data_IF_474156183232
#
_entry.id   IF_474156183232
#
_cell.length_a   1.000
_cell.length_b   1.000
_cell.length_c   1.000
_cell.angle_alpha   90.00
_cell.angle_beta   90.00
_cell.angle_gamma   90.00
#
_symmetry.space_group_name_H-M   'P 1'
#
loop_
_entity.id
_entity.type
_entity.pdbx_description
1 polymer ?
#
# COMPACT_ATOMS: atom_id res chain seq x y z
N UNK A 1 -13.34 -19.95 18.10
CA UNK A 1 -11.84 -20.06 17.64
C UNK A 1 -11.53 -19.38 18.31
N UNK A 2 -10.48 -19.42 19.39
CA UNK A 2 -10.19 -18.52 20.88
C UNK A 2 -9.20 -17.46 20.54
N UNK A 3 -9.30 -16.35 20.37
CA UNK A 3 -8.08 -15.56 20.23
C UNK A 3 -7.55 -15.25 21.22
N UNK A 4 -5.73 -14.92 21.41
CA UNK A 4 -5.32 -14.31 22.80
C UNK A 4 -5.28 -12.76 22.54
N UNK A 5 -5.39 -12.55 23.68
CA UNK A 5 -5.47 -11.24 24.10
C UNK A 5 -4.36 -10.19 23.93
N UNK A 6 -3.61 -10.72 23.83
CA UNK A 6 -2.33 -9.96 22.95
C UNK A 6 -2.10 -10.07 21.65
N UNK A 7 -0.58 -9.82 21.27
CA UNK A 7 -0.14 -10.17 19.68
C UNK A 7 0.74 -11.49 20.26
N UNK A 8 0.86 -12.00 18.75
CA UNK A 8 1.53 -13.68 19.36
C UNK A 8 3.08 -12.99 19.75
N UNK A 9 3.89 -11.97 19.10
CA UNK A 9 5.18 -11.71 20.02
C UNK A 9 5.10 -11.53 21.80
N UNK A 10 4.22 -10.99 22.05
CA UNK A 10 4.26 -10.79 23.53
C UNK A 10 3.51 -12.25 23.84
N UNK A 11 2.87 -12.99 23.54
CA UNK A 11 2.35 -13.99 24.12
C UNK A 11 3.74 -15.00 23.96
N UNK A 12 4.78 -15.45 22.84
CA UNK A 12 6.20 -15.80 22.89
C UNK A 12 7.07 -15.33 24.09
N UNK A 13 6.86 -13.91 24.40
CA UNK A 13 7.51 -13.15 25.20
C UNK A 13 7.89 -13.26 26.20
N UNK A 14 6.45 -13.88 27.21
CA UNK A 14 6.06 -13.77 28.02
C UNK A 14 6.23 -15.33 28.35
N UNK A 15 5.86 -16.29 27.37
CA UNK A 15 5.91 -17.70 27.64
C UNK A 15 7.41 -17.71 27.74
N UNK A 16 8.47 -17.19 27.05
CA UNK A 16 9.63 -17.04 27.02
C UNK A 16 10.60 -17.03 28.55
N UNK A 17 9.71 -15.80 28.99
CA UNK A 17 10.24 -15.37 30.10
C UNK A 17 10.26 -16.14 31.61
N UNK A 18 8.94 -17.07 31.40
CA UNK A 18 8.36 -18.14 32.78
C UNK A 18 9.12 -19.32 32.42
N UNK A 19 9.31 -19.91 31.31
CA UNK A 19 10.43 -20.96 30.84
C UNK A 19 11.84 -20.39 31.66
N UNK A 20 12.51 -19.25 31.24
CA UNK A 20 13.63 -18.71 32.18
C UNK A 20 13.39 -18.37 33.62
N UNK A 21 12.74 -18.17 33.64
CA UNK A 21 12.02 -18.53 35.41
C UNK A 21 12.43 -20.27 35.86
N UNK A 22 12.46 -21.18 35.06
CA UNK A 22 12.21 -22.53 35.54
C UNK A 22 10.88 -23.37 35.55
N UNK A 23 9.52 -22.56 35.15
CA UNK A 23 8.51 -22.84 34.85
C UNK A 23 8.98 -23.70 33.21
N UNK A 24 7.70 -25.14 34.01
CA UNK A 24 7.69 -25.78 32.81
C UNK A 24 6.42 -24.65 31.64
N UNK A 25 6.64 -25.86 30.44
CA UNK A 25 5.62 -24.97 29.45
C UNK A 25 4.29 -24.91 29.77
N UNK A 26 3.46 -25.75 30.37
CA UNK A 26 2.42 -26.01 30.64
C UNK A 26 1.74 -24.87 31.45
N UNK A 27 2.77 -25.03 32.75
CA UNK A 27 2.76 -23.17 33.68
C UNK A 27 3.04 -22.01 33.21
N UNK A 28 4.16 -22.34 32.08
CA UNK A 28 4.27 -20.41 31.53
C UNK A 28 2.87 -20.19 30.87
N UNK A 29 1.98 -21.24 29.61
CA UNK A 29 0.96 -20.91 29.39
C UNK A 29 -0.11 -20.20 30.40
N UNK A 30 -0.15 -21.11 31.56
CA UNK A 30 -1.18 -20.65 32.45
C UNK A 30 -0.90 -19.69 33.24
N UNK A 31 0.57 -19.06 33.48
CA UNK A 31 1.22 -17.24 34.18
C UNK A 31 1.03 -16.79 33.00
N UNK A 32 0.62 -16.92 32.03
CA UNK A 32 1.54 -15.46 30.94
C UNK A 32 0.15 -14.76 31.06
N UNK A 33 -1.06 -14.74 31.54
CA UNK A 33 -2.38 -13.58 31.92
C UNK A 33 -3.05 -13.21 30.54
N UNK A 34 -2.46 -13.50 29.36
CA UNK A 34 -3.13 -12.88 28.03
C UNK A 34 -3.96 -13.94 27.31
N UNK A 35 -3.96 -15.28 27.78
CA UNK A 35 -4.65 -16.44 27.53
C UNK A 35 -5.98 -16.20 28.22
N UNK A 36 -7.26 -16.51 26.92
CA UNK A 36 -8.56 -16.26 27.40
C UNK A 36 -8.56 -17.31 28.49
N UNK A 37 -9.54 -16.82 29.35
CA UNK A 37 -10.02 -17.54 30.21
C UNK A 37 -10.35 -19.19 29.93
N UNK A 38 -11.32 -19.16 29.33
CA UNK A 38 -11.78 -20.44 28.68
C UNK A 38 -10.74 -21.58 28.34
N UNK A 39 -9.36 -21.19 27.97
CA UNK A 39 -8.72 -21.73 27.67
C UNK A 39 -7.65 -22.26 28.64
N UNK A 40 -7.45 -21.37 29.96
CA UNK A 40 -6.74 -21.88 31.24
C UNK A 40 -7.95 -22.68 31.75
N UNK A 41 -8.98 -22.82 31.80
CA UNK A 41 -10.20 -23.30 32.60
C UNK A 41 -9.89 -25.05 31.73
N UNK A 42 -9.32 -24.89 30.52
CA UNK A 42 -9.45 -26.58 29.84
C UNK A 42 -8.04 -26.66 30.42
N UNK A 43 -7.14 -26.31 30.24
CA UNK A 43 -5.60 -26.69 31.00
C UNK A 43 -5.92 -27.13 32.33
N UNK A 44 -6.71 -26.38 33.56
CA UNK A 44 -7.10 -26.36 34.76
C UNK A 44 -8.12 -28.16 34.71
N UNK A 45 -8.42 -28.30 33.78
CA UNK A 45 -9.59 -29.42 33.65
C UNK A 45 -8.86 -30.76 33.25
N UNK A 46 -7.45 -30.52 32.70
CA UNK A 46 -6.20 -31.76 32.66
C UNK A 46 -6.80 -31.50 31.07
N UNK A 47 -7.26 -31.19 30.03
CA UNK A 47 -7.08 -31.13 28.38
C UNK A 47 -5.43 -30.96 28.18
N UNK A 48 -5.39 -31.99 27.05
CA UNK A 48 -3.94 -31.86 26.38
C UNK A 48 -3.22 -30.63 26.09
N UNK A 49 -2.51 -30.38 26.53
CA UNK A 49 -1.88 -29.10 26.22
C UNK A 49 -1.60 -28.75 24.32
N UNK A 50 -1.72 -29.72 23.95
CA UNK A 50 -1.89 -29.86 22.26
C UNK A 50 -2.71 -29.50 21.66
N UNK A 51 -4.06 -30.13 22.56
CA UNK A 51 -5.15 -29.65 21.94
C UNK A 51 -6.17 -28.27 22.50
N UNK A 52 -5.35 -28.05 23.66
CA UNK A 52 -5.94 -26.69 23.81
C UNK A 52 -4.69 -25.66 23.21
N UNK A 53 -3.38 -25.65 23.03
CA UNK A 53 -2.85 -24.79 21.68
C UNK A 53 -3.67 -24.89 20.04
N UNK A 54 -4.14 -26.33 19.84
CA UNK A 54 -4.56 -26.41 18.51
C UNK A 54 -5.94 -24.99 18.08
N UNK A 55 -6.96 -25.44 19.53
CA UNK A 55 -8.00 -24.49 19.40
C UNK A 55 -7.37 -22.95 19.36
N UNK A 56 -6.42 -22.31 19.20
CA UNK A 56 -5.99 -20.78 19.81
C UNK A 56 -5.71 -20.78 18.14
N UNK A 57 -6.44 -19.48 17.69
CA UNK A 57 -6.16 -18.86 16.43
C UNK A 57 -5.07 -17.76 16.51
N UNK A 58 -4.43 -18.38 16.02
CA UNK A 58 -2.89 -17.33 15.76
C UNK A 58 -2.85 -16.76 14.92
N UNK A 59 -2.24 -15.53 15.11
CA UNK A 59 -1.85 -14.78 13.36
C UNK A 59 -0.85 -15.47 12.83
N UNK A 60 0.27 -16.31 13.45
CA UNK A 60 1.33 -17.27 12.61
C UNK A 60 0.98 -18.39 12.99
N UNK A 61 0.63 -19.10 11.85
CA UNK A 61 -0.13 -21.17 12.22
C UNK A 61 0.84 -21.62 12.26
N UNK A 62 2.45 -21.06 11.95
CA UNK A 62 3.85 -22.20 12.62
C UNK A 62 3.88 -22.57 13.71
N UNK A 63 2.90 -20.85 14.70
CA UNK A 63 3.26 -21.16 16.27
C UNK A 63 2.81 -22.73 16.60
N UNK A 64 1.75 -23.19 16.22
CA UNK A 64 0.98 -24.38 16.51
C UNK A 64 2.38 -25.70 16.10
N UNK A 65 3.00 -25.55 15.47
CA UNK A 65 4.29 -26.77 15.07
C UNK A 65 5.16 -26.35 16.22
N UNK A 66 5.53 -25.20 16.63
CA UNK A 66 6.51 -25.10 17.25
C UNK A 66 6.00 -25.25 18.58
N UNK A 67 4.76 -25.65 19.26
CA UNK A 67 4.48 -25.71 20.69
C UNK A 67 4.07 -27.33 20.39
N UNK A 68 3.57 -28.28 18.98
CA UNK A 68 3.80 -29.32 19.20
C UNK A 68 4.98 -30.21 18.91
N UNK A 69 6.13 -29.53 19.13
CA UNK A 69 7.13 -30.62 18.89
C UNK A 69 8.17 -29.77 20.13
N UNK A 70 7.38 -29.56 21.21
CA UNK A 70 7.99 -29.78 22.36
C UNK A 70 8.13 -30.33 23.34
N UNK A 71 7.72 -31.44 22.94
CA UNK A 71 7.30 -32.96 24.14
C UNK A 71 8.63 -33.83 24.11
N UNK A 72 9.52 -33.90 23.03
CA UNK A 72 10.48 -34.56 22.31
C UNK A 72 11.65 -33.79 22.77
N UNK A 73 12.20 -32.58 23.62
CA UNK A 73 13.05 -31.50 23.36
C UNK A 73 13.41 -31.04 24.64
N UNK A 74 14.97 -30.79 24.51
CA UNK A 74 15.54 -30.53 25.56
C UNK A 74 14.66 -29.04 26.31
N UNK A 75 14.52 -28.84 27.47
CA UNK A 75 14.09 -27.63 27.99
C UNK A 75 14.72 -26.27 27.96
N UNK A 76 15.85 -26.20 27.86
CA UNK A 76 16.89 -24.89 26.97
C UNK A 76 16.84 -24.86 25.24
N UNK A 77 16.72 -25.86 24.62
CA UNK A 77 16.65 -25.75 23.38
C UNK A 77 15.27 -25.08 23.02
N UNK A 78 13.65 -25.62 23.78
CA UNK A 78 12.82 -24.89 23.63
C UNK A 78 12.51 -23.07 24.21
N UNK A 79 12.93 -23.36 25.33
CA UNK A 79 13.34 -21.33 25.51
C UNK A 79 13.63 -21.13 24.12
N UNK A 80 15.37 -21.31 23.68
CA UNK A 80 16.08 -21.06 22.52
C UNK A 80 15.15 -20.40 21.58
N UNK A 81 13.82 -21.71 21.22
CA UNK A 81 13.29 -22.00 19.91
C UNK A 81 12.00 -20.56 20.43
N UNK A 82 11.26 -20.67 21.46
CA UNK A 82 10.74 -20.03 21.64
C UNK A 82 11.66 -18.22 21.78
N UNK A 83 12.01 -17.89 22.04
CA UNK A 83 13.06 -16.81 21.85
C UNK A 83 13.25 -16.32 20.55
N UNK A 84 13.62 -17.27 19.48
CA UNK A 84 13.96 -17.00 18.28
C UNK A 84 12.89 -16.76 17.45
N UNK A 85 11.97 -17.56 17.95
CA UNK A 85 10.58 -17.21 17.09
C UNK A 85 10.18 -15.91 17.35
N UNK A 86 9.84 -15.71 18.28
CA UNK A 86 9.85 -14.21 19.21
C UNK A 86 10.48 -12.97 18.94
N UNK A 87 11.73 -13.28 18.64
CA UNK A 87 12.10 -12.18 17.70
C UNK A 87 12.19 -11.89 16.24
N UNK A 88 11.64 -13.30 15.55
CA UNK A 88 11.67 -13.56 14.32
C UNK A 88 10.35 -12.95 13.86
N UNK A 89 9.42 -12.80 14.85
CA UNK A 89 7.51 -12.10 14.73
C UNK A 89 7.59 -10.32 14.86
N UNK A 90 9.03 -9.90 16.13
CA UNK A 90 9.27 -8.87 16.07
C UNK A 90 10.15 -8.34 14.75
N UNK A 91 11.02 -9.02 14.59
CA UNK A 91 11.64 -8.08 12.99
C UNK A 91 10.33 -8.16 11.58
N UNK A 92 9.82 -8.89 11.94
CA UNK A 92 8.41 -9.33 10.70
C UNK A 92 7.80 -7.97 10.71
N UNK A 93 7.14 -8.02 12.55
CA UNK A 93 6.15 -6.38 12.23
C UNK A 93 7.07 -5.51 12.01
N UNK A 94 8.06 -5.09 12.49
CA UNK A 94 8.66 -3.77 12.36
C UNK A 94 8.99 -3.88 11.00
N UNK A 95 9.46 -4.47 10.01
CA UNK A 95 9.29 -4.45 8.28
C UNK A 95 8.61 -4.69 7.86
N UNK A 96 7.11 -5.33 8.20
CA UNK A 96 5.51 -4.78 7.67
C UNK A 96 5.62 -3.41 7.89
N UNK A 97 5.52 -3.01 9.51
CA UNK A 97 5.46 -1.86 9.63
C UNK A 97 6.06 -0.53 8.67
N UNK A 98 7.67 -0.82 8.30
CA UNK A 98 8.43 -0.03 7.38
C UNK A 98 7.69 0.12 6.15
N UNK A 99 7.22 -1.00 5.49
CA UNK A 99 6.91 -1.61 4.34
C UNK A 99 5.65 -0.86 4.10
N UNK A 100 4.65 -0.88 5.10
CA UNK A 100 3.29 0.19 5.21
C UNK A 100 3.66 1.07 4.83
N UNK A 101 4.74 1.95 5.94
CA UNK A 101 4.74 3.41 6.19
C UNK A 101 5.90 3.85 4.53
N UNK A 102 6.10 3.73 3.84
CA UNK A 102 7.11 3.77 2.62
C UNK A 102 5.97 3.47 1.64
N UNK A 103 4.80 2.17 1.66
CA UNK A 103 4.13 2.09 0.17
C UNK A 103 2.89 3.55 0.88
N UNK A 104 2.63 4.03 1.93
CA UNK A 104 2.07 5.37 2.00
C UNK A 104 2.87 6.53 1.53
N UNK A 105 4.11 6.86 1.44
CA UNK A 105 4.92 8.15 0.98
C UNK A 105 4.86 7.77 -0.72
N UNK A 106 5.05 6.49 -0.90
CA UNK A 106 5.08 6.22 -2.45
C UNK A 106 4.06 6.63 -3.10
N UNK A 107 2.83 6.23 -2.74
CA UNK A 107 1.49 6.77 -2.92
C UNK A 107 1.18 8.21 -3.06
N UNK A 108 1.55 8.63 -1.93
CA UNK A 108 1.37 10.41 -2.12
C UNK A 108 2.59 10.74 -2.74
N UNK A 109 3.53 10.47 -2.96
CA UNK A 109 4.34 11.13 -4.36
C UNK A 109 3.76 10.73 -5.83
N UNK A 110 3.22 9.67 -6.04
CA UNK A 110 2.61 9.05 -7.21
C UNK A 110 1.43 9.95 -7.27
N UNK A 111 0.84 10.36 -6.08
CA UNK A 111 -0.55 11.33 -6.61
C UNK A 111 -0.21 12.56 -7.00
N UNK A 112 0.88 12.83 -6.06
CA UNK A 112 1.47 14.55 -6.41
C UNK A 112 2.08 14.30 -8.01
N UNK A 113 2.74 13.17 -8.59
CA UNK A 113 3.31 13.19 -9.88
C UNK A 113 1.93 13.28 -10.87
N UNK A 114 1.04 12.16 -10.51
CA UNK A 114 -0.06 12.71 -11.54
C UNK A 114 -0.72 13.84 -11.60
N UNK A 115 -0.96 14.73 -10.61
CA UNK A 115 -1.37 15.97 -10.82
C UNK A 115 -0.95 16.81 -11.73
N UNK A 116 0.60 16.75 -11.02
CA UNK A 116 1.71 17.55 -11.87
C UNK A 116 1.67 17.53 -13.23
N UNK A 117 2.08 16.26 -13.64
CA UNK A 117 1.96 15.97 -15.46
C UNK A 117 0.83 15.48 -16.03
N UNK A 118 0.06 15.80 -15.24
CA UNK A 118 -1.88 15.81 -15.81
C UNK A 118 -1.81 17.01 -16.56
N UNK A 119 -1.80 18.22 -15.35
CA UNK A 119 -1.92 19.58 -15.86
C UNK A 119 -0.68 20.16 -16.65
N UNK A 120 0.52 19.97 -16.42
CA UNK A 120 1.70 20.01 -17.72
C UNK A 120 1.11 19.66 -18.90
N UNK A 121 0.79 18.22 -18.88
CA UNK A 121 0.10 17.85 -20.37
C UNK A 121 -0.63 18.63 -20.96
N UNK A 122 -1.77 19.13 -20.40
CA UNK A 122 -2.67 19.71 -20.60
C UNK A 122 -2.66 21.50 -21.01
N UNK A 123 -1.91 21.90 -20.10
CA UNK A 123 -0.73 23.03 -20.69
C UNK A 123 -0.42 23.17 -22.29
N UNK A 124 0.47 21.91 -22.20
CA UNK A 124 1.50 22.43 -23.43
C UNK A 124 0.18 22.20 -24.40
N UNK A 125 -0.57 21.49 -24.10
CA UNK A 125 -1.66 20.70 -25.56
C UNK A 125 -2.56 21.99 -25.70
N UNK A 126 -2.71 22.96 -24.63
CA UNK A 126 -3.87 24.12 -24.63
C UNK A 126 -2.80 25.44 -25.46
N UNK A 127 -1.02 25.63 -25.58
CA UNK A 127 -0.55 25.78 -26.29
C UNK A 127 0.19 25.99 -27.12
N UNK A 128 -0.02 24.60 -27.33
CA UNK A 128 0.73 24.15 -28.55
C UNK A 128 0.40 24.87 -29.86
N UNK A 129 -0.82 25.04 -30.57
CA UNK A 129 -1.34 25.72 -31.70
C UNK A 129 -0.09 27.08 -31.70
N UNK A 130 -0.05 28.34 -30.62
CA UNK A 130 0.85 28.93 -30.39
C UNK A 130 1.94 28.94 -31.37
N UNK A 131 3.20 27.40 -30.72
CA UNK A 131 4.18 27.64 -30.81
C UNK A 131 4.28 26.97 -32.37
N UNK A 132 2.76 26.79 -33.29
CA UNK A 132 2.96 25.82 -34.90
C UNK A 132 2.92 27.19 -35.40
N UNK A 133 1.88 27.99 -34.72
CA UNK A 133 1.83 29.35 -35.89
C UNK A 133 3.12 30.22 -36.00
N UNK A 134 3.54 29.97 -34.45
CA UNK A 134 5.15 31.03 -34.42
C UNK A 134 5.82 30.31 -35.54
N UNK A 135 6.06 29.32 -36.04
CA UNK A 135 6.62 28.23 -36.54
C UNK A 135 6.64 28.50 -38.01
N UNK A 136 5.27 28.69 -38.29
CA UNK A 136 4.48 28.97 -40.05
C UNK A 136 4.98 30.54 -39.89
N UNK A 137 5.21 31.34 -39.39
CA UNK A 137 5.23 33.12 -39.76
C UNK A 137 6.47 32.76 -39.64
N UNK A 138 8.13 32.45 -39.19
CA UNK A 138 9.00 32.60 -38.96
C UNK A 138 9.61 31.52 -40.90
N UNK A 139 8.61 30.34 -41.09
CA UNK A 139 8.95 29.93 -42.16
C UNK A 139 8.21 30.34 -43.55
N UNK A 140 7.26 30.61 -43.32
CA UNK A 140 6.38 31.95 -44.47
C UNK A 140 5.69 33.00 -44.64
N UNK A 141 6.29 33.62 -43.61
CA UNK A 141 5.79 34.74 -43.28
C UNK A 141 4.18 35.11 -42.73
N UNK A 142 3.47 34.17 -42.66
CA UNK A 142 2.04 34.14 -42.57
C UNK A 142 1.64 33.21 -41.32
N UNK A 143 0.56 34.49 -40.72
CA UNK A 143 0.19 34.00 -39.76
C UNK A 143 -1.23 33.49 -39.98
N UNK A 144 -1.28 32.14 -40.01
CA UNK A 144 -2.77 31.47 -40.35
C UNK A 144 -3.20 30.83 -38.87
N UNK A 145 -4.86 31.60 -39.02
CA UNK A 145 -5.64 31.86 -37.51
C UNK A 145 -6.25 30.10 -37.59
N UNK A 146 -5.97 29.09 -38.36
CA UNK A 146 -6.76 28.09 -38.35
C UNK A 146 -6.11 27.03 -36.91
N UNK A 147 -6.88 27.68 -35.65
CA UNK A 147 -6.85 26.98 -34.07
C UNK A 147 -8.01 25.68 -34.59
N UNK A 148 -8.19 24.70 -34.87
CA UNK A 148 -8.92 23.82 -34.84
C UNK A 148 -8.25 22.71 -33.61
N UNK A 149 -9.40 22.87 -32.26
CA UNK A 149 -9.64 22.43 -31.14
C UNK A 149 -9.12 20.95 -30.90
N UNK A 150 -9.54 20.44 -32.48
CA UNK A 150 -9.25 18.64 -32.76
C UNK A 150 -8.16 18.44 -33.85
N UNK A 151 -7.09 19.27 -33.62
CA UNK A 151 -6.12 19.22 -34.66
C UNK A 151 -5.23 17.42 -33.79
N UNK A 152 -4.43 17.00 -34.70
CA UNK A 152 -4.09 15.49 -34.64
C UNK A 152 -2.80 16.00 -33.67
N UNK A 153 -2.63 16.85 -33.11
CA UNK A 153 -1.61 17.40 -31.98
C UNK A 153 -2.42 17.09 -30.93
N UNK A 154 -3.17 18.08 -30.65
CA UNK A 154 -4.53 18.14 -29.29
C UNK A 154 -4.81 16.57 -29.19
N UNK A 155 -5.18 15.98 -30.01
CA UNK A 155 -5.71 14.61 -29.85
C UNK A 155 -4.72 13.90 -29.46
N UNK A 156 -3.38 13.61 -29.81
CA UNK A 156 -2.14 13.19 -29.13
C UNK A 156 -1.87 13.21 -28.01
N UNK A 157 -1.84 14.96 -27.74
CA UNK A 157 -2.10 15.50 -26.30
C UNK A 157 -2.62 14.79 -25.47
N UNK A 158 -4.02 14.45 -25.73
CA UNK A 158 -5.24 14.17 -24.37
C UNK A 158 -4.73 12.39 -24.47
N UNK A 159 -4.52 11.71 -25.72
CA UNK A 159 -4.06 10.48 -25.75
C UNK A 159 -2.43 10.22 -24.48
N UNK A 160 -1.62 10.91 -24.78
CA UNK A 160 -0.66 10.40 -24.07
C UNK A 160 -0.85 11.38 -22.15
N UNK A 161 -1.89 12.45 -22.42
CA UNK A 161 -2.31 12.72 -20.97
C UNK A 161 -2.68 11.37 -20.09
N UNK A 162 -4.36 10.69 -21.27
CA UNK A 162 -4.91 10.01 -20.54
C UNK A 162 -3.72 8.42 -20.15
N UNK A 163 -2.96 8.40 -21.14
CA UNK A 163 -2.30 6.76 -21.05
C UNK A 163 -1.24 6.96 -19.47
N UNK A 164 -0.61 8.50 -19.62
CA UNK A 164 0.11 8.88 -18.46
C UNK A 164 -0.77 8.52 -17.28
N UNK A 165 -1.75 9.06 -17.11
CA UNK A 165 -2.74 8.91 -15.72
C UNK A 165 -3.08 7.46 -15.69
N UNK A 166 -3.52 6.68 -16.56
CA UNK A 166 -3.27 5.46 -16.40
C UNK A 166 -2.46 4.27 -15.49
N UNK A 167 -1.15 4.41 -16.56
CA UNK A 167 -0.19 3.75 -15.99
C UNK A 167 0.46 4.26 -14.69
N UNK A 168 0.15 6.19 -14.33
CA UNK A 168 0.19 6.27 -12.55
C UNK A 168 -1.07 5.65 -11.49
N UNK A 169 -2.19 5.61 -11.99
CA UNK A 169 -3.12 5.18 -11.43
C UNK A 169 -2.95 3.19 -10.86
N UNK A 170 -2.49 2.73 -12.18
CA UNK A 170 -2.19 1.16 -12.28
C UNK A 170 -0.82 0.90 -11.17
N UNK A 171 0.17 2.12 -11.24
CA UNK A 171 1.01 1.73 -9.69
C UNK A 171 0.60 2.43 -8.79
N UNK A 172 -0.17 2.83 -8.86
CA UNK A 172 -0.96 3.38 -7.63
C UNK A 172 -1.74 2.35 -7.12
N UNK A 173 -2.04 1.49 -7.50
CA UNK A 173 -2.82 -0.01 -7.35
C UNK A 173 -4.19 0.79 -6.81
N UNK A 174 -4.79 1.73 -7.90
CA UNK A 174 -6.06 2.52 -7.33
C UNK A 174 -7.12 1.43 -8.26
N UNK A 175 -8.52 1.39 -7.78
CA UNK A 175 -9.84 1.34 -7.84
C UNK A 175 -10.23 1.91 -8.95
N UNK A 176 -11.09 1.03 -9.64
CA UNK A 176 -12.15 1.90 -10.72
C UNK A 176 -11.12 3.00 -11.11
N UNK A 177 -10.40 2.49 -12.02
CA UNK A 177 -9.57 3.39 -12.79
C UNK A 177 -9.91 4.35 -14.04
N UNK A 178 -10.75 3.31 -14.47
CA UNK A 178 -12.13 4.00 -15.79
C UNK A 178 -12.67 5.38 -15.40
N UNK A 179 -13.23 5.10 -14.25
CA UNK A 179 -14.22 6.94 -13.32
C UNK A 179 -12.67 7.47 -13.28
N UNK A 180 -11.77 7.29 -12.73
CA UNK A 180 -10.58 8.28 -12.50
C UNK A 180 -9.85 8.89 -13.22
N UNK A 181 -10.15 8.34 -14.73
CA UNK A 181 -9.71 8.98 -16.11
C UNK A 181 -10.57 10.52 -16.88
N UNK A 182 -12.00 9.91 -16.03
CA UNK A 182 -13.15 11.07 -16.54
C UNK A 182 -12.35 12.17 -15.95
N UNK A 183 -12.01 12.83 -15.03
CA UNK A 183 -11.49 13.90 -14.76
C UNK A 183 -10.23 14.84 -15.67
N UNK A 184 -9.37 13.31 -15.92
CA UNK A 184 -8.36 14.05 -17.27
C UNK A 184 -8.96 14.15 -18.19
N UNK A 185 -9.71 14.01 -18.78
CA UNK A 185 -10.62 14.20 -19.99
C UNK A 185 -11.18 15.92 -20.05
N UNK A 186 -11.84 15.89 -18.83
CA UNK A 186 -12.79 17.11 -18.59
C UNK A 186 -11.46 18.15 -18.21
N UNK A 187 -10.37 18.19 -17.92
CA UNK A 187 -9.44 18.77 -17.60
C UNK A 187 -8.86 19.42 -18.96
N UNK A 188 -8.28 18.25 -19.32
CA UNK A 188 -7.73 18.95 -20.82
C UNK A 188 -8.38 19.24 -21.69
N UNK A 189 -9.57 19.40 -21.90
CA UNK A 189 -10.74 20.16 -22.52
C UNK A 189 -10.75 21.18 -22.02
N UNK A 190 -11.46 21.29 -21.10
CA UNK A 190 -11.06 23.07 -20.03
C UNK A 190 -10.13 23.76 -20.53
N UNK A 191 -8.76 23.33 -20.37
CA UNK A 191 -7.52 24.28 -20.76
C UNK A 191 -7.15 24.85 -21.93
N UNK A 192 -7.78 23.04 -23.03
CA UNK A 192 -7.53 23.36 -24.34
C UNK A 192 -8.65 24.68 -25.23
N UNK A 193 -10.07 24.31 -24.36
CA UNK A 193 -11.17 25.62 -24.92
C UNK A 193 -10.45 26.79 -24.13
N UNK A 194 -10.37 26.91 -23.19
CA UNK A 194 -9.81 28.35 -22.10
C UNK A 194 -8.97 28.67 -22.95
N UNK A 195 -7.56 28.39 -23.53
CA UNK A 195 -6.76 29.01 -24.10
C UNK A 195 -7.16 29.19 -25.47
N UNK A 196 -8.01 28.72 -25.99
CA UNK A 196 -8.41 29.14 -27.10
C UNK A 196 -8.82 30.84 -27.29
N UNK A 197 -10.17 30.62 -26.17
CA UNK A 197 -10.72 31.61 -26.02
C UNK A 197 -9.77 33.06 -25.71
N UNK A 198 -8.71 32.64 -25.13
CA UNK A 198 -7.58 33.99 -24.32
C UNK A 198 -7.24 34.03 -26.05
N UNK A 199 -6.46 33.74 -26.90
CA UNK A 199 -5.95 33.83 -28.13
C UNK A 199 -6.53 34.35 -28.82
N UNK A 200 -8.27 34.12 -29.08
CA UNK A 200 -9.21 34.90 -29.65
C UNK A 200 -9.48 35.89 -29.71
N UNK A 201 -9.61 36.07 -28.21
CA UNK A 201 -9.71 37.51 -27.67
C UNK A 201 -8.26 38.67 -27.94
N UNK A 202 -7.01 37.55 -27.85
CA UNK A 202 -6.00 38.89 -28.12
C UNK A 202 -5.00 38.87 -29.35
N UNK A 203 -5.45 38.38 -30.38
CA UNK A 203 -5.16 38.32 -31.54
C UNK A 203 -6.09 39.25 -32.02
N UNK A 204 -6.91 40.00 -32.50
CA UNK A 204 -7.58 40.52 -33.45
C UNK A 204 -7.36 39.85 -34.90
N UNK A 205 -8.26 39.51 -35.38
CA UNK A 205 -8.35 38.80 -36.41
C UNK A 205 -7.95 39.88 -37.78
#
# INVERSE_FOLDING_TARGET
MNKLDCTDFNFLSNVALKLENGENLERSFFLTGNVPEEILVRLQLGDNLHEVISSIDFNYPALKNLFSSVDYVDESEIIDRVKSTSRLIRVREEILKEKDSSLKVHRRRLKIIRYVTMFTIAMIAGFSPIFSNLYSFISTGEFTSSFSIWSILSISFLIINLLNNYYLLKMGNEEKIKFRLIPVVFLHSAIVIGVRFFILNLIPI
#
